data_IF_429352133018
#
_entry.id   IF_429352133018
#
_cell.length_a   1.000
_cell.length_b   1.000
_cell.length_c   1.000
_cell.angle_alpha   90.00
_cell.angle_beta   90.00
_cell.angle_gamma   90.00
#
_symmetry.space_group_name_H-M   'P 1'
#
loop_
_entity.id
_entity.type
_entity.pdbx_description
1 polymer ?
#
# COMPACT_ATOMS: atom_id res chain seq x y z
N UNK A 1 10.63 2.69 14.05
CA UNK A 1 12.03 2.34 13.78
C UNK A 1 12.57 3.37 12.97
N UNK A 2 13.20 4.69 13.66
CA UNK A 2 13.86 5.31 12.93
C UNK A 2 14.78 4.98 12.13
N UNK A 3 15.51 5.48 10.72
CA UNK A 3 15.88 4.83 9.76
C UNK A 3 15.96 4.19 8.89
N UNK A 4 14.89 2.78 8.90
CA UNK A 4 14.73 1.84 7.93
C UNK A 4 14.23 2.07 7.12
N UNK A 5 14.77 1.60 6.21
CA UNK A 5 14.07 1.92 4.42
C UNK A 5 13.37 0.39 3.65
N UNK A 6 12.38 0.79 3.95
CA UNK A 6 11.46 -0.52 3.83
C UNK A 6 10.71 0.05 2.03
N UNK A 7 10.48 -0.79 1.28
CA UNK A 7 9.79 -1.56 0.24
C UNK A 7 8.48 -1.53 0.21
N UNK A 8 7.65 -0.60 -0.88
CA UNK A 8 6.19 -1.05 -0.47
C UNK A 8 5.65 -1.71 -2.63
N UNK A 9 5.32 -3.05 -2.75
CA UNK A 9 4.86 -3.45 -3.84
C UNK A 9 3.72 -3.27 -3.79
N UNK A 10 3.72 -2.75 -5.39
CA UNK A 10 2.11 -2.25 -5.63
C UNK A 10 1.98 -1.27 -5.14
N UNK A 11 0.71 -0.14 -5.74
CA UNK A 11 0.16 1.19 -5.44
C UNK A 11 -1.16 1.12 -5.53
N UNK A 12 -1.71 1.05 -4.81
CA UNK A 12 -3.21 0.56 -4.56
C UNK A 12 -4.20 0.89 -3.30
N UNK A 13 -5.08 0.02 -3.21
CA UNK A 13 -5.93 -0.26 -1.81
C UNK A 13 -5.04 -0.27 -0.82
N UNK A 14 -4.27 -1.52 -0.65
CA UNK A 14 -3.45 -2.05 1.11
C UNK A 14 -2.13 -1.09 0.53
N UNK A 15 -1.45 -0.90 -1.16
CA UNK A 15 -0.15 -0.15 -1.05
C UNK A 15 0.04 1.42 -0.52
N UNK A 16 -1.31 2.38 -0.67
CA UNK A 16 -1.32 3.47 0.01
C UNK A 16 -1.32 3.45 1.35
N UNK A 17 -1.91 2.39 2.50
CA UNK A 17 -1.92 2.62 3.42
C UNK A 17 -0.67 2.39 4.14
N UNK A 18 0.14 0.60 3.21
CA UNK A 18 1.67 0.51 3.67
C UNK A 18 2.49 1.31 3.13
N UNK A 19 2.45 2.94 2.50
CA UNK A 19 3.23 3.58 2.27
C UNK A 19 3.14 4.96 3.68
N UNK A 20 1.91 5.17 3.85
CA UNK A 20 1.24 6.37 4.83
C UNK A 20 1.74 5.70 6.71
N UNK A 21 1.75 4.64 6.44
CA UNK A 21 2.14 4.06 8.22
C UNK A 21 3.58 4.16 8.36
N UNK A 22 4.69 3.44 7.22
CA UNK A 22 5.89 3.52 7.41
C UNK A 22 6.45 4.97 7.70
N UNK A 23 6.06 6.16 6.61
CA UNK A 23 6.45 7.46 6.34
C UNK A 23 6.17 7.90 8.22
N UNK A 24 4.74 8.00 8.66
CA UNK A 24 5.31 8.07 10.30
C UNK A 24 5.55 7.40 11.29
N UNK A 25 6.00 6.14 11.06
CA UNK A 25 7.34 5.30 11.74
C UNK A 25 8.68 6.07 12.32
N UNK A 26 8.68 6.91 10.93
CA UNK A 26 10.65 7.95 10.22
C UNK A 26 11.24 6.58 9.22
N UNK A 27 10.34 6.03 8.92
CA UNK A 27 11.01 5.32 7.65
C UNK A 27 11.02 6.11 6.15
N UNK A 28 12.17 5.83 5.62
CA UNK A 28 12.09 5.39 4.30
C UNK A 28 11.70 5.08 3.49
N UNK A 29 10.70 5.03 2.52
CA UNK A 29 10.02 4.36 1.55
C UNK A 29 9.77 4.80 0.35
N UNK A 30 10.47 3.34 0.00
CA UNK A 30 10.38 3.38 -1.19
C UNK A 30 9.39 2.50 -2.38
N UNK A 31 8.75 2.88 -3.19
CA UNK A 31 7.27 1.78 -3.40
C UNK A 31 7.99 2.02 -5.37
N UNK A 32 7.55 0.26 -5.25
CA UNK A 32 8.19 -0.73 -6.32
C UNK A 32 6.91 -1.13 -7.59
N UNK A 33 6.99 -0.41 -8.77
CA UNK A 33 5.85 -0.47 -9.49
C UNK A 33 6.06 -1.21 -10.89
N UNK A 34 4.85 -1.82 -11.65
CA UNK A 34 5.39 -1.81 -12.87
C UNK A 34 5.16 -0.86 -13.91
N UNK A 35 3.73 0.33 -12.54
CA UNK A 35 3.45 1.43 -13.80
C UNK A 35 3.98 2.44 -13.58
N UNK A 36 4.76 3.05 -14.17
CA UNK A 36 5.61 4.25 -14.70
C UNK A 36 4.33 5.56 -13.87
N UNK A 37 3.47 5.61 -14.80
CA UNK A 37 2.40 6.48 -14.42
C UNK A 37 2.27 7.07 -12.57
N UNK A 38 2.02 5.77 -12.28
CA UNK A 38 1.84 5.98 -10.55
C UNK A 38 3.06 6.62 -9.62
N UNK A 39 4.31 7.05 -10.61
CA UNK A 39 5.10 7.84 -9.87
C UNK A 39 4.74 8.71 -9.28
N UNK A 40 3.94 10.36 -10.13
CA UNK A 40 3.66 11.36 -9.59
C UNK A 40 2.90 11.55 -8.37
N UNK A 41 2.01 10.82 -8.60
CA UNK A 41 1.17 10.34 -7.48
C UNK A 41 1.51 9.91 -6.33
N UNK A 42 2.27 8.63 -6.51
CA UNK A 42 3.23 8.35 -5.35
C UNK A 42 4.58 9.35 -4.35
N UNK A 43 4.84 10.15 -5.22
CA UNK A 43 5.89 11.26 -5.08
C UNK A 43 5.17 12.61 -4.32
N UNK A 44 3.82 12.89 -4.64
CA UNK A 44 3.58 13.83 -4.40
C UNK A 44 2.31 14.55 -3.79
N UNK A 45 1.45 13.08 -3.81
CA UNK A 45 -0.08 12.48 -2.96
C UNK A 45 0.68 12.14 -1.29
N UNK A 46 1.62 10.96 -1.32
CA UNK A 46 1.62 9.92 -0.75
C UNK A 46 3.17 10.26 -0.09
N UNK A 47 4.13 11.58 -0.77
CA UNK A 47 5.22 11.85 -0.56
C UNK A 47 6.18 10.69 -0.46
N UNK A 48 6.21 9.51 -1.14
CA UNK A 48 7.29 8.52 -0.98
C UNK A 48 8.21 9.06 -1.54
N UNK A 49 9.33 8.29 -0.95
CA UNK A 49 11.23 9.14 -0.79
C UNK A 49 11.70 8.78 -2.14
N UNK A 50 11.40 7.55 -2.68
CA UNK A 50 11.78 6.84 -4.07
C UNK A 50 10.61 6.29 -4.75
N UNK A 51 10.98 5.81 -6.06
CA UNK A 51 10.08 4.73 -6.62
C UNK A 51 10.93 4.51 -7.91
N UNK A 52 10.34 3.05 -7.75
CA UNK A 52 11.31 2.09 -9.02
C UNK A 52 10.42 1.44 -9.77
N UNK A 53 10.81 1.15 -10.82
CA UNK A 53 9.75 1.03 -11.96
C UNK A 53 10.57 -0.80 -11.90
N UNK A 54 9.56 -1.99 -11.52
CA UNK A 54 10.21 -3.39 -11.37
C UNK A 54 11.00 -3.81 -13.15
N UNK A 55 10.55 -3.19 -14.29
CA UNK A 55 11.17 -3.63 -15.05
C UNK A 55 12.14 -3.22 -16.19
N UNK A 56 12.78 -1.85 -15.34
CA UNK A 56 13.63 -0.99 -15.58
C UNK A 56 14.87 -1.60 -14.57
N UNK A 57 16.28 -2.69 -15.65
CA UNK A 57 17.10 -3.57 -14.70
C UNK A 57 18.03 -2.27 -13.83
N UNK A 58 17.90 -1.00 -14.76
CA UNK A 58 19.43 0.13 -13.71
C UNK A 58 18.79 0.34 -12.67
N UNK A 59 17.51 0.80 -13.01
CA UNK A 59 16.72 1.18 -11.44
C UNK A 59 16.49 -0.55 -9.92
N UNK A 60 16.70 -1.36 -10.44
CA UNK A 60 16.55 -2.58 -9.69
C UNK A 60 17.88 -2.81 -9.47
N UNK A 61 18.87 -2.84 -10.27
CA UNK A 61 20.46 -3.10 -10.05
C UNK A 61 20.72 -1.93 -8.69
N UNK A 62 20.52 -0.47 -9.14
CA UNK A 62 21.00 0.79 -8.32
C UNK A 62 20.53 0.15 -6.88
N UNK A 63 19.16 -0.32 -6.60
CA UNK A 63 18.67 -0.84 -5.09
C UNK A 63 18.54 -1.93 -4.54
N UNK A 64 19.47 -2.26 -4.85
CA UNK A 64 19.90 -3.62 -4.48
C UNK A 64 20.59 -3.66 -3.14
N UNK A 65 20.42 -4.58 -2.17
CA UNK A 65 20.81 -4.80 -1.21
C UNK A 65 20.73 -3.16 -0.03
N UNK A 66 19.52 -2.54 -0.36
CA UNK A 66 18.93 -1.04 0.06
C UNK A 66 17.85 -1.07 1.22
N UNK A 67 17.03 -1.99 1.03
CA UNK A 67 15.61 -2.42 1.43
C UNK A 67 15.87 -3.04 2.77
N UNK A 68 15.25 -2.72 4.17
CA UNK A 68 15.77 -3.34 5.32
C UNK A 68 14.60 -4.60 5.33
N UNK A 69 13.05 -4.25 4.84
CA UNK A 69 12.29 -4.80 4.59
C UNK A 69 11.03 -4.65 2.91
N UNK A 70 10.44 -5.00 2.61
CA UNK A 70 9.16 -5.21 2.14
C UNK A 70 7.89 -5.87 2.07
N UNK A 71 7.00 -4.65 2.12
CA UNK A 71 5.52 -4.82 2.32
C UNK A 71 5.03 -4.89 0.48
N UNK A 72 4.97 -6.32 0.53
CA UNK A 72 3.95 -6.96 -1.04
C UNK A 72 2.59 -7.10 -1.21
N UNK A 73 1.89 -6.08 -1.79
CA UNK A 73 -0.15 -5.53 -1.78
C UNK A 73 -0.17 -6.27 -2.87
N UNK A 74 0.93 -6.72 -3.77
CA UNK A 74 -0.32 -7.32 -5.01
C UNK A 74 -0.56 -8.87 -5.28
N UNK A 75 -1.60 -8.36 -5.12
CA UNK A 75 -2.58 -10.02 -5.34
C UNK A 75 -2.37 -10.80 -6.92
N UNK A 76 -1.72 -10.13 -7.57
CA UNK A 76 -1.47 -10.85 -8.91
C UNK A 76 -0.32 -11.92 -8.76
N UNK A 77 -0.32 -12.60 -9.42
CA UNK A 77 1.55 -13.89 -9.84
C UNK A 77 2.24 -12.64 -10.12
N UNK A 78 3.72 -12.46 -9.22
CA UNK A 78 4.02 -11.85 -9.78
C UNK A 78 5.91 -12.49 -9.28
N UNK A 79 7.21 -11.92 -9.77
CA UNK A 79 8.64 -13.13 -9.94
C UNK A 79 8.74 -12.29 -8.11
N UNK A 80 9.12 -13.17 -6.99
CA UNK A 80 9.77 -12.95 -6.15
C UNK A 80 11.30 -12.75 -5.42
N UNK A 81 12.09 -13.47 -6.68
CA UNK A 81 13.21 -13.44 -6.85
C UNK A 81 13.71 -11.82 -6.89
N UNK A 82 13.24 -11.11 -7.88
CA UNK A 82 13.69 -9.81 -8.14
C UNK A 82 13.51 -8.61 -6.76
N UNK A 83 12.75 -8.70 -5.95
CA UNK A 83 12.40 -8.17 -4.59
C UNK A 83 13.17 -8.48 -3.47
N UNK A 84 13.59 -10.34 -3.57
CA UNK A 84 14.72 -10.69 -2.56
C UNK A 84 16.12 -10.04 -2.97
N UNK A 85 16.50 -9.59 -3.97
CA UNK A 85 17.64 -9.20 -4.41
C UNK A 85 17.96 -7.65 -4.12
N UNK A 86 16.78 -6.85 -3.36
CA UNK A 86 16.74 -5.30 -3.17
C UNK A 86 16.85 -5.66 -1.78
N UNK A 87 16.58 -6.59 -1.17
CA UNK A 87 16.14 -6.56 0.46
C UNK A 87 18.21 -7.26 0.87
N UNK A 88 18.28 -6.37 1.74
CA UNK A 88 19.80 -6.21 2.85
C UNK A 88 19.52 -7.94 3.24
N UNK A 89 20.84 -8.40 3.71
CA UNK A 89 20.76 -9.75 4.57
C UNK A 89 20.16 -9.54 6.00
N UNK A 90 19.25 -10.41 6.09
CA UNK A 90 18.07 -10.26 7.00
C UNK A 90 17.07 -9.33 7.24
N UNK A 91 16.87 -8.92 5.51
CA UNK A 91 15.60 -8.44 5.14
C UNK A 91 14.20 -9.01 5.17
N UNK A 92 13.39 -8.94 5.81
CA UNK A 92 11.83 -9.26 5.70
C UNK A 92 10.60 -9.03 4.67
N UNK A 93 10.97 -10.09 3.93
CA UNK A 93 9.27 -9.91 2.58
C UNK A 93 8.20 -10.14 3.51
N UNK A 94 7.03 -9.38 3.84
CA UNK A 94 5.99 -9.64 4.06
C UNK A 94 5.01 -9.25 2.85
N UNK A 95 4.56 -10.94 2.33
CA UNK A 95 3.31 -10.86 1.89
C UNK A 95 2.05 -10.48 2.77
N UNK A 96 1.45 -9.39 2.11
CA UNK A 96 -0.20 -9.45 2.29
C UNK A 96 -1.23 -9.39 1.52
N UNK A 97 -0.97 -9.94 0.06
CA UNK A 97 -1.14 -10.05 -0.69
C UNK A 97 -1.89 -11.76 -0.68
N UNK A 98 -2.49 -12.19 -1.66
CA UNK A 98 -3.16 -13.98 -1.40
C UNK A 98 -1.80 -14.52 -1.59
N UNK A 99 -0.64 -15.05 -1.26
CA UNK A 99 0.50 -15.90 -1.24
C UNK A 99 1.45 -15.79 -0.70
N UNK A 100 1.99 -16.85 0.08
CA UNK A 100 2.26 -17.18 1.28
C UNK A 100 3.96 -17.16 1.47
N UNK A 101 5.02 -16.32 1.76
CA UNK A 101 6.47 -16.96 2.27
C UNK A 101 6.08 -16.53 3.83
N UNK A 102 6.10 -15.23 4.00
CA UNK A 102 5.43 -15.26 5.26
C UNK A 102 4.16 -13.89 5.40
N UNK A 103 2.97 -14.57 5.92
CA UNK A 103 1.80 -13.64 5.27
C UNK A 103 1.34 -13.55 6.52
N UNK A 104 0.06 -12.37 6.81
CA UNK A 104 -0.43 -11.28 7.76
C UNK A 104 -1.41 -11.04 7.43
N UNK A 105 -2.64 -11.71 7.40
CA UNK A 105 -3.72 -11.86 6.95
C UNK A 105 -4.92 -10.78 7.45
N UNK A 106 -4.71 -10.51 8.86
CA UNK A 106 -5.76 -9.71 9.62
C UNK A 106 -4.87 -8.99 10.87
N UNK A 107 -4.92 -8.48 11.44
CA UNK A 107 -4.33 -8.46 13.04
C UNK A 107 -5.49 -8.45 13.97
N UNK A 108 -4.80 -8.67 15.42
CA UNK A 108 -6.35 -9.38 16.36
C UNK A 108 -6.59 -7.52 16.88
N UNK A 109 -7.58 -7.75 17.74
CA UNK A 109 -8.31 -6.54 18.78
C UNK A 109 -7.83 -5.76 18.86
N UNK A 110 -6.84 -6.48 19.80
CA UNK A 110 -5.80 -5.24 20.57
C UNK A 110 -4.76 -4.50 19.45
N UNK A 111 -4.09 -5.26 18.77
CA UNK A 111 -3.32 -4.56 17.63
C UNK A 111 -4.21 -3.27 16.81
N UNK A 112 -5.48 -4.02 16.85
CA UNK A 112 -6.29 -2.95 15.48
C UNK A 112 -6.78 -1.74 16.46
N UNK A 113 -6.97 -1.72 18.00
CA UNK A 113 -7.04 -0.47 18.43
C UNK A 113 -5.89 0.18 18.13
N UNK A 114 -4.94 -0.63 18.71
CA UNK A 114 -3.46 0.42 19.26
C UNK A 114 -3.15 0.86 17.52
N UNK A 115 -3.28 0.31 16.56
CA UNK A 115 -3.07 1.13 15.08
C UNK A 115 -4.28 1.91 15.03
N UNK A 116 -5.73 1.84 15.41
CA UNK A 116 -6.51 2.82 15.23
C UNK A 116 -5.89 4.38 15.77
N UNK A 117 -5.79 4.02 17.33
CA UNK A 117 -5.52 5.20 17.95
C UNK A 117 -3.55 5.83 17.40
N UNK A 118 -2.79 5.12 16.61
CA UNK A 118 -1.64 5.74 15.92
C UNK A 118 -2.49 6.54 15.00
N UNK A 119 -3.24 6.32 14.09
CA UNK A 119 -3.68 6.30 12.67
C UNK A 119 -4.46 7.47 13.37
N UNK A 120 -5.36 7.58 14.74
CA UNK A 120 -5.75 9.06 14.74
C UNK A 120 -4.86 9.99 15.30
N UNK A 121 -3.91 9.88 16.30
CA UNK A 121 -2.59 10.45 16.16
C UNK A 121 -1.78 11.10 15.41
N UNK A 122 -1.78 10.29 14.64
CA UNK A 122 -0.54 10.98 13.09
C UNK A 122 -1.39 11.32 12.08
N UNK A 123 -2.66 11.37 12.13
CA UNK A 123 -3.28 12.19 11.04
C UNK A 123 -3.54 11.31 9.86
N UNK A 124 -3.53 9.54 9.89
CA UNK A 124 -3.52 8.58 9.02
C UNK A 124 -4.28 8.54 8.85
N UNK A 125 -5.20 8.78 7.69
CA UNK A 125 -6.51 8.73 6.85
C UNK A 125 -6.43 7.95 5.68
N UNK A 126 -7.20 6.69 5.33
CA UNK A 126 -7.54 6.52 3.57
C UNK A 126 -7.94 7.18 2.64
N UNK A 127 -7.71 7.16 1.35
CA UNK A 127 -8.42 8.10 0.84
C UNK A 127 -9.64 7.77 -0.02
N UNK A 128 -10.29 8.05 0.14
CA UNK A 128 -11.51 7.04 -0.02
C UNK A 128 -12.67 8.24 -1.22
N UNK A 129 -13.44 7.63 -1.90
CA UNK A 129 -14.60 8.28 -2.19
C UNK A 129 -15.64 7.91 -1.79
N UNK A 130 -16.63 8.59 -1.10
CA UNK A 130 -17.80 8.18 -0.15
C UNK A 130 -19.10 8.17 -1.71
N UNK A 131 -19.71 7.29 -1.30
CA UNK A 131 -20.84 6.94 -2.67
C UNK A 131 -21.90 6.58 -1.96
N UNK A 132 -23.12 6.98 -2.74
CA UNK A 132 -24.61 6.73 -2.22
C UNK A 132 -24.64 5.08 -2.39
N UNK A 133 -25.70 4.63 -1.87
CA UNK A 133 -25.80 2.76 -1.34
C UNK A 133 -26.89 2.85 -3.14
N UNK A 134 -27.58 3.71 -3.62
CA UNK A 134 -27.67 3.72 -5.29
C UNK A 134 -26.47 3.42 -6.20
N UNK A 135 -25.46 4.11 -5.61
CA UNK A 135 -24.15 3.82 -6.65
C UNK A 135 -23.43 2.42 -6.46
N UNK A 136 -23.82 1.74 -5.62
CA UNK A 136 -23.21 0.45 -5.56
C UNK A 136 -22.78 -0.35 -6.29
N UNK A 137 -23.51 -0.63 -7.44
CA UNK A 137 -22.89 -1.49 -8.72
C UNK A 137 -22.41 -1.02 -9.31
N UNK A 138 -22.79 0.06 -9.67
CA UNK A 138 -21.34 1.52 -10.44
C UNK A 138 -20.19 1.00 -9.84
N UNK A 139 -20.07 1.35 -8.54
CA UNK A 139 -18.47 1.87 -7.81
C UNK A 139 -18.15 -0.11 -7.86
N UNK A 140 -18.98 -1.03 -7.54
CA UNK A 140 -18.28 -2.45 -7.88
C UNK A 140 -17.80 -2.60 -9.54
N UNK A 141 -17.78 -2.31 -10.65
CA UNK A 141 -17.65 -2.20 -11.85
C UNK A 141 -16.61 -1.18 -11.93
N UNK A 142 -16.46 -0.18 -11.36
CA UNK A 142 -15.14 0.29 -11.36
C UNK A 142 -14.34 -0.16 -10.56
N UNK A 143 -14.26 -0.64 -9.43
CA UNK A 143 -13.79 -1.53 -8.78
C UNK A 143 -13.10 -2.62 -8.96
N UNK A 144 -13.66 -3.13 -10.39
CA UNK A 144 -12.98 -4.47 -10.76
C UNK A 144 -11.86 -3.93 -12.18
N UNK A 145 -12.08 -2.44 -12.82
CA UNK A 145 -11.45 -1.90 -13.29
C UNK A 145 -10.46 -1.18 -12.59
N UNK A 146 -9.68 -1.10 -11.45
CA UNK A 146 -9.06 -0.81 -10.63
C UNK A 146 -9.52 0.86 -10.95
N UNK A 147 -10.52 1.37 -11.41
CA UNK A 147 -10.80 2.69 -11.46
C UNK A 147 -11.08 3.38 -9.92
N UNK A 148 -10.52 3.83 -9.32
CA UNK A 148 -10.72 4.14 -8.07
C UNK A 148 -9.45 4.40 -6.93
N UNK A 149 -9.28 5.83 -6.30
CA UNK A 149 -8.11 6.47 -5.69
C UNK A 149 -8.47 6.89 -4.12
N UNK A 150 -8.47 5.86 -3.26
CA UNK A 150 -8.22 4.27 -3.05
C UNK A 150 -8.70 3.48 -2.65
N UNK A 151 -9.93 4.14 -1.95
CA UNK A 151 -11.37 3.46 -1.66
C UNK A 151 -12.38 3.77 -1.89
N UNK A 152 -13.39 3.17 -1.99
CA UNK A 152 -14.89 3.56 -1.99
C UNK A 152 -15.17 3.37 -0.66
N UNK A 153 -16.34 4.29 -0.15
CA UNK A 153 -16.60 3.70 1.39
C UNK A 153 -18.50 4.69 1.07
N UNK A 154 -18.91 3.59 1.28
CA UNK A 154 -20.89 3.71 1.23
C UNK A 154 -21.24 4.22 2.23
N UNK A 155 -22.11 5.39 2.16
CA UNK A 155 -22.79 6.23 3.26
C UNK A 155 -24.09 6.06 3.36
N UNK A 156 -24.00 5.08 4.41
CA UNK A 156 -25.02 4.43 4.89
C UNK A 156 -26.11 5.16 5.74
N UNK A 157 -25.70 5.98 6.21
CA UNK A 157 -26.60 6.73 6.97
C UNK A 157 -27.18 7.79 6.71
N UNK A 158 -26.50 8.21 5.77
CA UNK A 158 -27.21 9.28 4.75
C UNK A 158 -28.23 9.09 3.24
N UNK A 159 -27.92 7.80 3.01
CA UNK A 159 -29.00 7.18 1.87
C UNK A 159 -30.17 6.19 2.41
N UNK A 160 -30.11 5.58 3.01
CA UNK A 160 -30.82 4.17 3.69
C UNK A 160 -32.57 5.25 4.14
N UNK A 161 -31.81 6.51 4.87
CA UNK A 161 -32.97 7.52 5.55
C UNK A 161 -34.16 8.26 4.68
N UNK A 162 -33.22 8.75 3.22
CA UNK A 162 -34.01 9.36 2.07
C UNK A 162 -35.86 8.26 2.17
N UNK A 163 -36.63 8.85 2.63
CA UNK A 163 -37.77 8.70 2.77
C UNK A 163 -38.88 9.90 2.16
#
# INVERSE_FOLDING_TARGET
MPGMHIGVVGLGRLGHMAVKFPKKFGTKVTVISTSANKKQEAIERLGVDSFLISHDPEQMKAAMNTLDGIIDTVSAVHPILPLLMLMKSHGKLVMVGRKLVAGSCIGGMKETQEMLDFAAKHNITPDVEVVPMDYVNTSLERLLKSDVKYHFVLDIGNTLNKK
#
